data_IF_341549330586
#
_entry.id   IF_341549330586
#
_cell.length_a   1.000
_cell.length_b   1.000
_cell.length_c   1.000
_cell.angle_alpha   90.00
_cell.angle_beta   90.00
_cell.angle_gamma   90.00
#
_symmetry.space_group_name_H-M   'P 1'
#
loop_
_entity.id
_entity.type
_entity.pdbx_description
1 polymer ?
#
# COMPACT_ATOMS: atom_id res chain seq x y z
N UNK A 1 -9.80 -27.33 78.17
CA UNK A 1 -10.74 -26.91 79.56
C UNK A 1 -11.78 -25.65 79.43
N UNK A 2 -12.82 -26.61 79.20
CA UNK A 2 -13.96 -25.77 79.57
C UNK A 2 -14.73 -24.11 78.62
N UNK A 3 -16.14 -23.96 78.57
CA UNK A 3 -16.65 -23.23 78.58
C UNK A 3 -17.36 -22.46 76.92
N UNK A 4 -18.36 -23.71 76.17
CA UNK A 4 -19.93 -23.42 77.10
C UNK A 4 -20.18 -21.88 77.14
N UNK A 5 -21.33 -21.38 76.01
CA UNK A 5 -22.28 -21.32 75.07
C UNK A 5 -23.02 -20.20 74.38
N UNK A 6 -23.72 -20.27 73.49
CA UNK A 6 -24.02 -18.97 72.55
C UNK A 6 -25.04 -17.89 73.70
N UNK A 7 -25.90 -16.96 72.56
CA UNK A 7 -27.04 -15.83 73.28
C UNK A 7 -27.00 -15.80 71.66
N UNK A 8 -28.42 -15.60 71.20
CA UNK A 8 -29.58 -15.40 70.37
C UNK A 8 -30.00 -14.10 70.14
N UNK A 9 -30.23 -13.47 69.27
CA UNK A 9 -31.31 -12.44 68.33
C UNK A 9 -31.22 -10.98 68.13
N UNK A 10 -31.32 -10.36 66.93
CA UNK A 10 -32.01 -10.08 66.74
C UNK A 10 -32.81 -9.48 65.13
N UNK A 11 -34.00 -10.25 64.95
CA UNK A 11 -34.97 -10.17 63.41
C UNK A 11 -34.77 -8.68 63.33
N UNK A 12 -34.66 -8.24 62.02
CA UNK A 12 -35.45 -7.39 61.35
C UNK A 12 -35.72 -7.74 60.04
N UNK A 13 -36.70 -8.75 59.55
CA UNK A 13 -37.45 -8.21 58.02
C UNK A 13 -38.04 -7.08 57.74
N UNK A 14 -37.23 -6.84 56.64
CA UNK A 14 -37.83 -5.56 55.59
C UNK A 14 -37.99 -6.28 54.31
N UNK A 15 -39.35 -7.11 53.86
CA UNK A 15 -39.78 -7.17 52.96
C UNK A 15 -39.89 -5.40 52.07
N UNK A 16 -39.13 -5.38 50.77
CA UNK A 16 -39.59 -4.36 50.20
C UNK A 16 -40.25 -4.96 48.81
N UNK A 17 -41.79 -4.82 49.21
CA UNK A 17 -42.59 -5.33 48.16
C UNK A 17 -42.02 -4.28 46.29
N UNK A 18 -41.25 -5.05 45.64
CA UNK A 18 -41.53 -4.79 44.27
C UNK A 18 -42.25 -5.09 43.61
N UNK A 19 -43.20 -4.64 43.33
CA UNK A 19 -44.88 -4.99 42.56
C UNK A 19 -44.22 -5.16 40.68
N UNK A 20 -44.83 -6.16 40.52
CA UNK A 20 -44.76 -7.06 39.37
C UNK A 20 -45.07 -6.14 38.37
N UNK A 21 -43.45 -6.43 37.81
CA UNK A 21 -43.24 -5.37 36.25
C UNK A 21 -43.19 -6.77 35.50
N UNK A 22 -44.23 -6.59 34.34
CA UNK A 22 -44.97 -7.48 33.43
C UNK A 22 -43.33 -7.74 32.85
N UNK A 23 -43.28 -8.87 32.23
CA UNK A 23 -41.51 -9.35 32.08
C UNK A 23 -41.34 -8.83 30.28
N UNK A 24 -42.74 -8.37 29.91
CA UNK A 24 -42.78 -8.32 28.29
C UNK A 24 -41.73 -6.63 28.00
N UNK A 25 -41.77 -5.64 28.66
CA UNK A 25 -41.32 -4.77 28.22
C UNK A 25 -40.01 -4.26 28.20
N UNK A 26 -39.34 -5.30 28.94
CA UNK A 26 -37.61 -5.68 28.99
C UNK A 26 -37.12 -5.80 27.89
N UNK A 27 -37.61 -6.88 27.40
CA UNK A 27 -36.89 -7.42 25.89
C UNK A 27 -37.02 -6.35 25.09
N UNK A 28 -38.16 -5.45 24.89
CA UNK A 28 -37.99 -3.86 23.87
C UNK A 28 -37.46 -3.25 23.40
N UNK A 29 -36.70 -2.83 25.42
CA UNK A 29 -36.03 -1.81 25.29
C UNK A 29 -34.33 -2.34 25.08
N UNK A 30 -33.71 -3.58 25.00
CA UNK A 30 -32.67 -4.14 24.53
C UNK A 30 -32.63 -4.41 23.43
N UNK A 31 -33.69 -4.57 22.62
CA UNK A 31 -33.64 -4.64 21.22
C UNK A 31 -33.18 -3.43 20.47
N UNK A 32 -33.84 -2.48 20.93
CA UNK A 32 -33.75 -1.18 20.37
C UNK A 32 -32.59 -0.78 20.31
N UNK A 33 -31.87 -0.77 21.50
CA UNK A 33 -30.29 -0.07 21.75
C UNK A 33 -29.14 -0.99 21.01
N UNK A 34 -29.68 -2.47 20.74
CA UNK A 34 -28.85 -2.76 19.27
C UNK A 34 -28.93 -2.69 18.25
N UNK A 35 -29.93 -1.96 17.62
CA UNK A 35 -30.81 -1.91 16.55
C UNK A 35 -29.81 -0.72 15.89
N UNK A 36 -30.27 0.72 17.09
CA UNK A 36 -29.26 1.82 17.07
C UNK A 36 -27.93 1.97 16.75
N UNK A 37 -27.10 0.59 17.50
CA UNK A 37 -25.73 0.56 17.22
C UNK A 37 -25.64 0.01 16.11
N UNK A 38 -26.07 -0.40 15.38
CA UNK A 38 -25.75 -1.45 13.77
C UNK A 38 -26.35 0.04 13.37
N UNK A 39 -27.23 0.43 13.01
CA UNK A 39 -27.76 1.35 12.26
C UNK A 39 -26.97 3.07 12.34
N UNK A 40 -26.28 3.53 13.23
CA UNK A 40 -25.31 4.57 13.24
C UNK A 40 -24.19 3.85 13.04
N UNK A 41 -23.70 2.70 13.15
CA UNK A 41 -21.99 2.20 12.69
C UNK A 41 -21.69 2.17 11.35
N UNK A 42 -23.02 1.48 10.64
CA UNK A 42 -23.03 1.53 9.39
C UNK A 42 -22.62 2.50 8.10
N UNK A 43 -22.64 3.76 8.51
CA UNK A 43 -23.09 5.06 7.72
C UNK A 43 -21.61 5.34 7.54
N UNK A 44 -21.17 4.78 8.29
CA UNK A 44 -19.44 5.72 7.61
C UNK A 44 -18.40 4.58 6.81
N UNK A 45 -19.04 3.74 6.09
CA UNK A 45 -18.11 2.83 5.04
C UNK A 45 -18.80 3.56 3.74
N UNK A 46 -19.35 5.02 3.46
CA UNK A 46 -19.24 5.36 2.18
C UNK A 46 -18.45 6.51 1.80
N UNK A 47 -17.41 6.26 0.77
CA UNK A 47 -16.63 6.99 0.43
C UNK A 47 -15.49 7.43 0.71
N UNK A 48 -14.85 6.85 1.39
CA UNK A 48 -13.15 7.02 0.71
C UNK A 48 -13.00 6.72 -0.57
N UNK A 49 -13.25 7.38 -1.49
CA UNK A 49 -13.16 6.85 -2.89
C UNK A 49 -11.75 6.80 -2.64
N UNK A 50 -10.50 6.21 -3.21
CA UNK A 50 -9.41 6.48 -3.83
C UNK A 50 -9.34 7.31 -4.97
N UNK A 51 -9.95 8.79 -4.40
CA UNK A 51 -9.59 9.90 -5.71
C UNK A 51 -7.65 10.15 -5.03
N UNK A 52 -6.81 9.52 -5.41
CA UNK A 52 -5.41 9.36 -5.32
C UNK A 52 -4.95 11.08 -5.91
N UNK A 53 -5.44 12.09 -5.00
CA UNK A 53 -5.81 13.13 -5.51
C UNK A 53 -5.52 14.45 -4.29
N UNK A 54 -4.30 14.68 -3.28
CA UNK A 54 -4.02 15.90 -3.04
C UNK A 54 -4.79 16.25 -1.93
N UNK A 55 -5.06 15.63 -1.11
CA UNK A 55 -4.37 15.98 1.00
C UNK A 55 -3.34 16.41 1.31
N UNK A 56 -2.49 16.06 0.37
CA UNK A 56 -0.73 16.04 1.05
C UNK A 56 0.13 17.33 0.77
N UNK A 57 -0.71 17.90 -0.43
CA UNK A 57 0.05 19.58 -0.94
C UNK A 57 -0.46 20.93 -0.22
N UNK A 58 -1.33 20.74 0.67
CA UNK A 58 -1.76 21.48 1.42
C UNK A 58 -0.48 22.16 2.46
N UNK A 59 0.32 21.29 2.67
CA UNK A 59 1.42 21.54 3.78
C UNK A 59 2.71 21.53 3.44
N UNK A 60 3.10 22.01 2.07
CA UNK A 60 4.12 22.37 1.44
C UNK A 60 5.43 21.19 1.30
N UNK A 61 4.86 20.51 1.19
CA UNK A 61 5.91 18.94 0.66
C UNK A 61 5.88 19.36 -0.53
N UNK A 62 7.06 19.81 -1.00
CA UNK A 62 7.15 19.61 -2.71
C UNK A 62 6.49 18.28 -2.93
N UNK A 63 6.81 18.45 -4.46
CA UNK A 63 6.90 16.94 -5.37
C UNK A 63 8.15 17.48 -5.98
N UNK A 64 8.87 15.98 -6.44
CA UNK A 64 9.87 15.88 -7.18
C UNK A 64 9.81 15.12 -8.73
N UNK A 65 10.42 15.23 -9.67
CA UNK A 65 10.88 14.34 -11.04
C UNK A 65 11.66 13.32 -10.44
N UNK A 66 11.29 12.02 -10.81
CA UNK A 66 12.31 10.78 -11.06
C UNK A 66 12.64 10.37 -12.31
N UNK A 67 13.89 9.93 -12.62
CA UNK A 67 13.77 9.38 -14.19
C UNK A 67 14.91 8.14 -13.56
N UNK A 68 14.63 6.62 -14.53
CA UNK A 68 15.29 5.83 -13.74
C UNK A 68 15.37 4.99 -15.16
N UNK A 69 15.97 3.80 -15.01
CA UNK A 69 16.09 2.98 -16.11
C UNK A 69 16.54 1.48 -15.54
N UNK A 70 15.94 0.64 -16.07
CA UNK A 70 15.97 -0.92 -15.54
C UNK A 70 16.99 -1.46 -16.36
N UNK A 71 18.03 -2.12 -16.28
CA UNK A 71 19.04 -2.45 -16.89
C UNK A 71 18.94 -4.26 -16.71
N UNK A 72 19.09 -4.83 -17.60
CA UNK A 72 19.21 -5.85 -18.22
C UNK A 72 20.65 -6.18 -18.97
N UNK A 73 21.00 -7.57 -18.17
CA UNK A 73 22.15 -7.76 -19.16
C UNK A 73 22.53 -8.84 -20.03
N UNK A 74 23.47 -8.84 -21.22
CA UNK A 74 23.35 -9.95 -21.55
C UNK A 74 22.87 -11.27 -21.21
N UNK A 75 21.75 -12.08 -21.88
CA UNK A 75 21.02 -13.33 -21.02
C UNK A 75 20.06 -12.93 -20.46
N UNK A 76 19.56 -11.62 -20.30
CA UNK A 76 18.35 -11.37 -19.46
C UNK A 76 17.11 -10.68 -20.31
N UNK A 77 17.53 -10.38 -21.61
CA UNK A 77 16.82 -9.69 -22.59
C UNK A 77 16.46 -10.76 -23.64
N UNK A 78 15.55 -10.60 -24.79
CA UNK A 78 16.15 -10.79 -26.13
C UNK A 78 15.77 -9.83 -27.28
N UNK A 79 16.93 -9.34 -27.77
CA UNK A 79 16.44 -8.28 -29.18
C UNK A 79 15.54 -8.72 -29.59
N UNK A 80 14.96 -7.45 -29.54
CA UNK A 80 13.29 -7.85 -30.77
C UNK A 80 14.62 -6.93 -31.85
N UNK A 81 14.26 -8.22 -32.94
CA UNK A 81 14.71 -7.96 -34.29
C UNK A 81 13.84 -7.01 -34.85
N UNK A 82 13.42 -6.31 -35.30
CA UNK A 82 12.69 -5.84 -36.16
C UNK A 82 12.96 -5.83 -37.56
N UNK A 83 12.45 -6.63 -38.70
CA UNK A 83 13.31 -7.19 -39.40
C UNK A 83 13.31 -6.24 -40.72
N UNK A 84 12.36 -4.72 -40.34
CA UNK A 84 12.12 -4.22 -41.26
C UNK A 84 12.93 -2.69 -40.55
N UNK A 85 13.58 -2.49 -39.34
CA UNK A 85 14.12 -1.98 -38.77
C UNK A 85 15.93 -0.99 -39.84
N UNK A 86 15.48 -0.02 -40.69
CA UNK A 86 16.65 0.53 -41.45
C UNK A 86 17.95 0.10 -40.08
N UNK A 87 18.78 -0.19 -41.31
CA UNK A 87 20.34 -0.20 -40.36
C UNK A 87 20.87 1.21 -39.62
N UNK A 88 20.51 2.28 -39.57
CA UNK A 88 20.64 3.53 -39.05
C UNK A 88 19.86 4.12 -37.84
N UNK A 89 18.92 3.21 -37.62
CA UNK A 89 18.66 3.17 -36.32
C UNK A 89 19.51 2.30 -35.17
N UNK A 90 20.91 2.85 -34.34
CA UNK A 90 21.66 1.94 -33.78
C UNK A 90 20.26 1.46 -32.19
N UNK A 91 19.17 2.09 -31.69
CA UNK A 91 18.60 1.56 -31.11
C UNK A 91 17.60 0.43 -31.74
N UNK A 92 18.54 -0.85 -30.94
CA UNK A 92 17.53 -2.05 -31.45
C UNK A 92 16.61 -1.69 -30.07
N UNK A 93 15.10 -2.57 -30.05
CA UNK A 93 14.09 -3.03 -28.84
C UNK A 93 14.35 -3.67 -28.39
N UNK A 94 14.06 -3.68 -26.97
CA UNK A 94 14.50 -5.16 -26.17
C UNK A 94 13.71 -5.26 -24.97
N UNK A 95 13.50 -6.56 -24.60
CA UNK A 95 12.44 -6.75 -23.46
C UNK A 95 13.01 -8.20 -22.61
N UNK A 96 13.05 -7.68 -21.48
CA UNK A 96 13.56 -9.11 -20.62
C UNK A 96 12.75 -10.49 -20.98
N UNK A 97 13.96 -11.27 -21.08
CA UNK A 97 13.20 -12.79 -21.26
C UNK A 97 13.66 -13.81 -19.79
N UNK A 98 13.56 -15.50 -19.84
CA UNK A 98 13.42 -16.38 -19.20
C UNK A 98 12.42 -15.63 -17.74
N UNK A 99 13.83 -15.22 -16.53
CA UNK A 99 13.35 -14.97 -15.10
C UNK A 99 12.36 -13.17 -15.27
N UNK A 100 12.82 -12.39 -16.95
CA UNK A 100 12.49 -10.97 -16.56
C UNK A 100 11.75 -10.82 -17.69
N UNK A 101 10.81 -11.81 -18.38
CA UNK A 101 9.61 -11.35 -19.35
C UNK A 101 8.78 -10.96 -18.50
N UNK A 102 8.65 -10.42 -17.53
CA UNK A 102 7.73 -9.11 -16.81
C UNK A 102 8.37 -7.66 -16.84
N UNK A 103 9.60 -7.62 -17.60
CA UNK A 103 9.91 -6.73 -17.90
C UNK A 103 10.07 -6.26 -19.32
N UNK A 104 8.90 -5.33 -19.79
CA UNK A 104 8.95 -4.83 -21.10
C UNK A 104 8.03 -3.54 -21.04
N UNK A 105 8.32 -3.19 -22.08
CA UNK A 105 7.36 -1.91 -22.24
C UNK A 105 6.16 -1.78 -21.90
N UNK A 106 5.30 -0.89 -20.84
CA UNK A 106 3.99 -1.32 -20.42
C UNK A 106 4.18 -1.84 -19.19
N UNK A 107 5.19 -2.49 -18.74
CA UNK A 107 5.16 -2.70 -17.38
C UNK A 107 5.18 -1.43 -16.25
N UNK A 108 4.63 -1.69 -15.70
CA UNK A 108 4.19 -0.87 -14.36
C UNK A 108 5.36 -0.11 -12.98
N UNK A 109 5.22 0.91 -13.28
CA UNK A 109 6.51 0.97 -11.74
C UNK A 109 5.71 2.05 -10.97
N UNK A 110 5.96 1.65 -9.91
CA UNK A 110 5.10 2.01 -8.73
C UNK A 110 6.46 2.83 -7.81
N UNK A 111 6.01 3.81 -7.32
CA UNK A 111 6.63 4.35 -6.08
C UNK A 111 5.55 4.13 -4.92
N UNK A 112 6.43 3.80 -3.61
CA UNK A 112 5.52 3.39 -2.62
C UNK A 112 6.22 4.33 -1.50
N UNK A 113 5.69 4.68 -0.09
CA UNK A 113 6.30 4.90 0.78
C UNK A 113 6.46 3.32 1.81
N UNK A 114 7.27 4.05 2.93
CA UNK A 114 7.14 3.05 4.06
C UNK A 114 6.17 1.87 4.23
N UNK A 115 5.24 2.48 4.31
CA UNK A 115 3.84 1.08 4.41
C UNK A 115 3.40 0.56 3.53
N UNK A 116 4.10 0.62 2.10
CA UNK A 116 3.83 0.19 0.80
C UNK A 116 2.03 1.21 0.04
N UNK A 117 2.34 2.34 0.32
CA UNK A 117 1.09 2.84 -0.20
C UNK A 117 1.77 3.45 -1.58
N UNK A 118 1.28 3.66 -2.58
CA UNK A 118 1.57 4.41 -3.94
C UNK A 118 1.53 5.60 -3.62
N UNK A 119 2.43 6.26 -4.00
CA UNK A 119 2.68 7.84 -3.91
C UNK A 119 2.44 8.37 -5.18
N UNK A 120 3.16 7.59 -6.48
CA UNK A 120 3.16 7.75 -7.94
C UNK A 120 3.45 6.33 -8.73
N UNK A 121 2.68 6.50 -9.63
CA UNK A 121 3.24 5.56 -10.86
C UNK A 121 3.32 5.87 -12.64
N UNK A 122 4.02 5.53 -13.07
CA UNK A 122 4.47 4.97 -14.37
C UNK A 122 4.48 3.72 -15.25
N UNK A 123 4.76 4.08 -16.48
CA UNK A 123 5.09 2.43 -16.54
C UNK A 123 6.58 2.17 -17.77
N UNK A 124 7.15 1.48 -17.75
CA UNK A 124 8.41 1.31 -18.21
C UNK A 124 8.25 1.60 -20.25
N UNK A 125 8.93 2.66 -20.32
CA UNK A 125 8.89 2.79 -21.75
C UNK A 125 9.65 1.43 -22.74
N UNK A 126 9.97 2.06 -24.09
CA UNK A 126 10.84 0.98 -25.03
C UNK A 126 11.81 0.66 -24.26
N UNK A 127 12.04 -0.34 -24.38
CA UNK A 127 13.76 -0.90 -24.16
C UNK A 127 14.53 -0.37 -25.69
N UNK A 128 15.66 -0.31 -24.69
CA UNK A 128 16.55 0.54 -25.93
C UNK A 128 18.00 -0.22 -25.65
N UNK A 129 18.42 -1.02 -26.87
CA UNK A 129 20.11 -1.48 -26.62
C UNK A 129 21.24 -0.56 -26.52
N UNK A 130 21.76 -0.29 -25.72
CA UNK A 130 23.17 0.44 -25.37
C UNK A 130 23.96 -1.04 -24.92
N UNK A 131 24.91 -0.62 -25.54
CA UNK A 131 26.42 -1.40 -25.51
C UNK A 131 26.17 -2.58 -24.58
N UNK A 132 25.78 -3.48 -25.67
CA UNK A 132 24.85 -5.12 -25.25
C UNK A 132 24.03 -5.19 -24.46
N UNK A 133 23.87 -3.91 -23.25
CA UNK A 133 22.81 -4.00 -21.69
C UNK A 133 21.82 -3.27 -22.60
N UNK A 134 20.45 -4.14 -22.15
CA UNK A 134 18.78 -3.58 -22.64
C UNK A 134 18.50 -2.73 -21.27
N UNK A 135 18.36 -1.60 -22.24
CA UNK A 135 17.96 -0.41 -20.78
C UNK A 135 16.58 -0.14 -21.41
N UNK A 136 15.40 -0.19 -20.13
CA UNK A 136 14.02 0.11 -20.22
C UNK A 136 13.76 1.54 -19.02
N UNK A 137 13.50 2.82 -19.91
CA UNK A 137 13.48 3.90 -19.20
C UNK A 137 12.26 4.14 -18.77
N UNK A 138 12.04 5.21 -17.14
CA UNK A 138 10.52 5.46 -16.87
C UNK A 138 11.07 6.51 -16.66
N UNK A 139 10.19 7.23 -16.40
CA UNK A 139 9.93 8.90 -15.47
C UNK A 139 8.73 9.16 -15.03
N UNK A 140 8.39 9.45 -13.64
CA UNK A 140 8.14 10.05 -12.43
C UNK A 140 7.75 11.47 -12.24
N UNK A 141 7.26 12.49 -12.88
CA UNK A 141 7.41 13.59 -13.17
C UNK A 141 6.55 14.49 -11.63
N UNK A 142 5.55 13.53 -10.92
CA UNK A 142 5.24 14.09 -9.54
C UNK A 142 5.29 12.75 -8.74
N UNK A 143 6.54 12.86 -7.91
CA UNK A 143 6.76 12.04 -6.56
C UNK A 143 6.12 13.22 -5.29
N UNK A 144 5.49 12.82 -4.67
CA UNK A 144 5.52 13.54 -3.41
C UNK A 144 6.56 13.45 -2.86
N UNK A 145 7.23 14.91 -1.83
CA UNK A 145 8.59 14.70 -0.96
C UNK A 145 8.11 14.34 0.52
N UNK A 146 9.07 14.45 1.51
CA UNK A 146 8.91 14.25 2.61
C UNK A 146 8.68 13.00 3.37
N UNK A 147 8.37 12.25 2.23
CA UNK A 147 8.17 10.77 2.85
C UNK A 147 9.50 10.11 3.71
N UNK A 148 10.95 10.61 3.61
CA UNK A 148 12.41 10.10 3.67
C UNK A 148 12.53 9.01 2.77
N UNK A 149 12.12 7.37 3.17
CA UNK A 149 12.17 6.21 2.39
C UNK A 149 10.65 5.96 1.25
N UNK A 150 11.64 5.67 0.33
CA UNK A 150 10.59 5.50 -1.01
C UNK A 150 11.02 4.19 -1.56
N UNK A 151 10.22 3.60 -2.00
CA UNK A 151 10.03 2.23 -2.40
C UNK A 151 10.03 2.03 -3.92
N UNK A 152 10.41 1.78 -4.94
CA UNK A 152 10.34 1.56 -5.98
C UNK A 152 9.75 -0.06 -6.40
N UNK A 153 8.67 0.03 -6.61
CA UNK A 153 8.44 -1.29 -7.92
C UNK A 153 8.40 -1.25 -9.15
N UNK A 154 8.45 -2.58 -9.62
CA UNK A 154 8.75 -2.36 -11.17
C UNK A 154 7.91 -3.98 -11.47
N UNK A 155 6.92 -3.88 -12.12
CA UNK A 155 5.98 -5.47 -12.20
C UNK A 155 5.90 -5.69 -11.23
N UNK A 156 5.75 -7.79 -11.13
CA UNK A 156 5.84 -8.08 -9.48
C UNK A 156 7.15 -7.96 -8.90
N UNK A 157 8.17 -7.10 -9.13
CA UNK A 157 9.32 -7.54 -8.94
C UNK A 157 8.75 -7.18 -6.94
N UNK A 158 10.46 -7.56 -6.38
CA UNK A 158 10.37 -7.33 -5.14
C UNK A 158 10.73 -5.88 -5.38
N UNK A 159 10.18 -4.73 -4.14
CA UNK A 159 10.81 -3.51 -4.11
C UNK A 159 11.96 -3.13 -3.72
N UNK A 160 12.41 -2.05 -4.83
CA UNK A 160 14.16 -1.37 -3.92
C UNK A 160 13.85 -0.47 -3.52
N UNK A 161 14.47 -0.52 -2.56
CA UNK A 161 14.06 0.82 -1.38
C UNK A 161 15.21 2.08 -1.78
N UNK A 162 14.22 3.37 -1.45
CA UNK A 162 16.01 4.54 -1.93
C UNK A 162 15.17 5.49 -1.05
N UNK A 163 16.20 5.96 -0.47
CA UNK A 163 16.45 7.36 0.64
C UNK A 163 15.62 8.82 -0.57
N UNK A 164 14.99 9.56 0.03
CA UNK A 164 14.64 10.47 -0.67
C UNK A 164 15.81 11.69 -1.91
N UNK A 165 17.09 11.34 -0.95
CA UNK A 165 17.86 12.05 -1.72
C UNK A 165 18.54 11.31 -2.96
N UNK A 166 18.42 9.87 -2.41
CA UNK A 166 18.28 8.96 -4.16
C UNK A 166 17.58 8.88 -5.31
N UNK A 167 16.39 9.30 -4.62
CA UNK A 167 15.39 9.65 -5.66
C UNK A 167 15.31 10.78 -6.35
N UNK A 168 16.04 12.09 -6.14
CA UNK A 168 16.10 12.91 -6.86
C UNK A 168 17.76 13.33 -8.01
N UNK A 169 18.27 11.72 -7.89
CA UNK A 169 19.27 11.37 -8.36
C UNK A 169 19.57 9.85 -8.69
N UNK A 170 18.39 9.64 -9.60
CA UNK A 170 18.47 7.50 -9.49
C UNK A 170 19.62 7.15 -10.48
N UNK A 171 20.38 6.73 -9.54
CA UNK A 171 20.90 5.55 -10.40
C UNK A 171 20.34 4.76 -11.15
N UNK A 172 20.40 3.91 -12.51
CA UNK A 172 19.68 3.13 -12.42
C UNK A 172 19.92 1.58 -11.77
N UNK A 173 18.71 1.00 -12.43
CA UNK A 173 18.22 -0.36 -11.24
C UNK A 173 18.96 -1.36 -11.89
N UNK A 174 19.97 -1.97 -11.72
CA UNK A 174 21.00 -3.15 -12.29
C UNK A 174 20.32 -4.53 -11.41
N UNK A 175 19.60 -5.14 -12.03
CA UNK A 175 19.23 -6.58 -11.35
C UNK A 175 20.70 -7.57 -11.19
N UNK A 176 21.52 -7.01 -10.62
CA UNK A 176 22.84 -7.95 -10.43
C UNK A 176 22.74 -9.11 -9.78
N UNK A 177 22.81 -10.56 -9.89
CA UNK A 177 22.54 -11.62 -9.23
C UNK A 177 24.32 -10.69 -8.40
N UNK A 178 23.92 -11.63 -7.07
CA UNK A 178 25.51 -11.65 -5.97
C UNK A 178 25.91 -12.38 -6.17
#
# INVERSE_FOLDING_TARGET
MSGVTPSESCDRSGSVAARGLRPVRIIVAVTLVIALAVVGGVLWVGAQTPAGGSAWNVLGFGSFRTVGAVMLNPGEYTPALDPLAEPASDVRECAGDGEFTDLHAGTRVAVLDRVGVVLASAELGPGALESETCMLFFELPTVPAGHGLYNIQIGERPPYQYTEVSMHRPKGIGFAPD
#
